data_IF_293095020502
#
_entry.id   IF_293095020502
#
_cell.length_a   1.000
_cell.length_b   1.000
_cell.length_c   1.000
_cell.angle_alpha   90.00
_cell.angle_beta   90.00
_cell.angle_gamma   90.00
#
_symmetry.space_group_name_H-M   'P 1'
#
loop_
_entity.id
_entity.type
_entity.pdbx_description
1 polymer ?
#
# COMPACT_ATOMS: atom_id res chain seq x y z
N UNK A 1 2.25 3.18 -1.77
CA UNK A 1 0.35 2.81 -1.34
C UNK A 1 0.09 3.15 -0.19
N UNK A 2 -0.23 4.41 0.54
CA UNK A 2 -0.47 4.33 1.47
C UNK A 2 -1.98 4.50 2.10
N UNK A 3 -2.81 4.56 1.02
CA UNK A 3 -4.32 4.34 1.04
C UNK A 3 -4.68 2.51 2.02
N UNK A 4 -4.06 1.39 0.84
CA UNK A 4 -4.01 0.44 1.36
C UNK A 4 -3.24 -0.42 2.29
N UNK A 5 -2.43 0.83 3.22
CA UNK A 5 -1.51 0.46 4.49
C UNK A 5 -2.28 0.78 5.55
N UNK A 6 -3.17 1.59 5.05
CA UNK A 6 -4.14 2.67 6.55
C UNK A 6 -5.09 1.23 6.43
N UNK A 7 -5.77 0.81 5.01
CA UNK A 7 -7.56 0.31 5.26
C UNK A 7 -6.69 -1.12 6.35
N UNK A 8 -5.75 -1.81 5.65
CA UNK A 8 -4.68 -3.20 6.40
C UNK A 8 -4.46 -2.82 7.81
N UNK A 9 -3.97 -2.09 7.83
CA UNK A 9 -4.02 -1.74 9.65
C UNK A 9 -4.64 -1.52 10.40
N UNK A 10 -6.28 -0.87 9.79
CA UNK A 10 -7.38 -1.14 10.57
C UNK A 10 -8.29 -2.48 10.62
N UNK A 11 -7.91 -3.51 9.64
CA UNK A 11 -8.63 -4.50 9.93
C UNK A 11 -7.32 -5.13 10.53
N UNK A 12 -6.17 -5.04 10.62
CA UNK A 12 -5.56 -5.72 11.49
C UNK A 12 -5.87 -5.81 13.21
N UNK A 13 -6.27 -4.63 13.23
CA UNK A 13 -6.36 -3.75 14.74
C UNK A 13 -7.90 -4.22 15.12
N UNK A 14 -8.88 -4.25 13.82
CA UNK A 14 -10.10 -5.00 13.98
C UNK A 14 -10.35 -6.30 14.31
N UNK A 15 -9.52 -6.86 13.38
CA UNK A 15 -9.45 -8.31 13.85
C UNK A 15 -9.01 -8.97 15.18
N UNK A 16 -7.52 -7.63 15.91
CA UNK A 16 -6.88 -8.50 16.95
C UNK A 16 -7.86 -8.04 18.13
N UNK A 17 -8.40 -7.19 18.13
CA UNK A 17 -9.92 -6.77 19.09
C UNK A 17 -11.29 -7.19 19.23
N UNK A 18 -11.55 -7.88 17.75
CA UNK A 18 -12.76 -8.91 17.55
C UNK A 18 -12.89 -10.16 17.73
N UNK A 19 -13.76 -10.80 16.98
CA UNK A 19 -14.54 -12.11 17.31
C UNK A 19 -14.21 -12.92 15.64
N UNK A 20 -14.95 -13.86 15.56
CA UNK A 20 -15.44 -14.85 14.16
C UNK A 20 -16.43 -13.80 13.66
N UNK A 21 -17.19 -13.46 14.04
CA UNK A 21 -18.35 -12.31 13.71
C UNK A 21 -17.89 -11.25 13.43
N UNK A 22 -16.85 -10.73 13.51
CA UNK A 22 -16.33 -8.95 13.15
C UNK A 22 -16.09 -8.99 11.25
N UNK A 23 -16.97 -7.45 10.99
CA UNK A 23 -16.98 -7.44 9.99
C UNK A 23 -16.36 -6.42 9.63
N UNK A 24 -15.11 -5.73 8.54
CA UNK A 24 -14.72 -5.11 8.84
C UNK A 24 -14.47 -4.55 6.96
N UNK A 25 -15.11 -3.29 6.18
CA UNK A 25 -15.68 -2.85 4.69
C UNK A 25 -15.04 -1.42 4.54
N UNK A 26 -13.78 -1.13 5.13
CA UNK A 26 -13.40 0.40 5.11
C UNK A 26 -12.47 0.52 3.69
N UNK A 27 -13.27 1.72 3.24
CA UNK A 27 -11.92 2.56 1.92
C UNK A 27 -11.58 3.55 2.70
N UNK A 28 -10.06 3.48 2.24
CA UNK A 28 -9.41 4.74 2.68
C UNK A 28 -9.03 5.77 1.38
N UNK A 29 -9.37 6.91 0.81
CA UNK A 29 -8.90 8.30 0.24
C UNK A 29 -7.78 9.04 0.65
N UNK A 30 -6.32 9.08 -0.16
CA UNK A 30 -5.64 10.04 0.42
C UNK A 30 -5.10 10.92 -0.20
N UNK A 31 -5.40 12.17 0.37
CA UNK A 31 -5.08 13.33 -0.52
C UNK A 31 -3.90 14.42 0.33
N UNK A 32 -3.81 15.47 -0.30
CA UNK A 32 -2.56 16.39 0.34
C UNK A 32 -3.15 16.75 1.93
N UNK A 33 -2.10 16.25 3.19
CA UNK A 33 -2.77 16.47 4.14
C UNK A 33 -3.68 15.69 4.88
N UNK A 34 -4.48 15.00 3.97
CA UNK A 34 -6.18 14.64 4.57
C UNK A 34 -5.96 13.17 3.91
N UNK A 35 -6.83 12.24 5.25
CA UNK A 35 -7.28 11.37 4.67
C UNK A 35 -8.71 11.25 5.38
N UNK A 36 -9.76 10.17 3.96
CA UNK A 36 -11.03 10.01 4.38
C UNK A 36 -11.13 8.50 4.50
N UNK A 37 -11.45 8.16 5.60
CA UNK A 37 -12.05 6.70 5.54
C UNK A 37 -13.99 7.27 5.65
N UNK A 38 -14.37 5.93 4.87
CA UNK A 38 -15.99 5.49 4.67
C UNK A 38 -15.89 4.05 4.67
N UNK A 39 -17.03 3.72 5.56
CA UNK A 39 -17.32 1.68 5.25
C UNK A 39 -18.48 1.62 6.42
N UNK A 40 -18.18 0.21 6.49
CA UNK A 40 -19.49 -0.61 7.55
C UNK A 40 -17.83 -1.47 8.23
N UNK A 41 -18.93 -1.20 9.20
CA UNK A 41 -18.04 -2.21 10.48
C UNK A 41 -19.56 -3.15 11.30
N UNK A 42 -18.78 -4.48 11.61
CA UNK A 42 -19.81 -5.01 12.95
C UNK A 42 -18.90 -5.65 13.85
N UNK A 43 -19.12 -5.16 14.69
CA UNK A 43 -18.27 -6.06 16.27
C UNK A 43 -16.85 -5.33 16.12
N UNK A 44 -16.85 -4.15 15.37
CA UNK A 44 -15.20 -3.47 15.30
C UNK A 44 -14.76 -2.95 16.52
N UNK A 45 -13.92 -3.19 17.49
CA UNK A 45 -14.04 -2.82 18.74
C UNK A 45 -12.71 -1.59 18.93
N UNK A 46 -12.27 -1.05 17.80
CA UNK A 46 -11.24 -0.43 17.66
C UNK A 46 -11.65 1.05 18.20
N UNK A 47 -11.01 1.51 19.40
CA UNK A 47 -11.64 2.70 19.88
C UNK A 47 -10.78 4.21 19.38
N UNK A 48 -9.55 3.85 18.92
CA UNK A 48 -8.98 5.06 18.48
C UNK A 48 -8.23 5.00 16.85
N UNK A 49 -9.23 4.80 16.34
CA UNK A 49 -8.94 4.97 14.23
C UNK A 49 -8.26 6.00 13.73
N UNK A 50 -8.32 7.43 14.24
CA UNK A 50 -7.55 8.00 13.74
C UNK A 50 -6.24 8.26 14.23
N UNK A 51 -5.91 7.26 15.24
CA UNK A 51 -4.61 7.11 16.15
C UNK A 51 -3.34 6.32 15.20
N UNK A 52 -4.35 5.29 14.48
CA UNK A 52 -4.27 4.25 13.64
C UNK A 52 -3.76 4.52 12.29
N UNK A 53 -4.32 5.48 11.81
CA UNK A 53 -4.03 6.09 10.54
C UNK A 53 -2.22 6.86 10.87
N UNK A 54 -2.46 8.00 12.15
CA UNK A 54 -1.14 8.34 12.00
C UNK A 54 -0.58 7.66 12.60
N UNK A 55 -0.28 6.61 13.16
CA UNK A 55 1.18 5.75 13.56
C UNK A 55 1.07 4.73 12.26
N UNK A 56 0.16 4.54 11.57
CA UNK A 56 0.60 3.99 10.08
C UNK A 56 1.58 4.81 9.45
N UNK A 57 0.96 6.13 8.99
CA UNK A 57 1.05 7.04 7.95
C UNK A 57 2.76 7.54 8.47
N UNK A 58 2.83 7.58 10.21
CA UNK A 58 4.42 8.15 10.36
C UNK A 58 5.08 6.59 10.26
N UNK A 59 4.60 5.12 10.58
CA UNK A 59 5.84 3.92 10.08
C UNK A 59 6.00 4.12 8.94
N UNK A 60 4.65 4.38 8.29
CA UNK A 60 5.85 5.02 6.41
C UNK A 60 6.67 5.75 6.45
N UNK A 61 7.09 6.40 7.07
CA UNK A 61 8.09 7.72 7.31
C UNK A 61 7.17 8.94 6.54
N UNK A 62 5.69 9.45 6.90
CA UNK A 62 5.68 11.13 5.76
C UNK A 62 5.60 11.68 7.15
N UNK A 63 6.47 13.00 7.55
CA UNK A 63 6.97 14.12 8.18
C UNK A 63 7.57 15.16 7.15
N UNK A 64 6.83 15.28 5.93
CA UNK A 64 7.03 16.22 5.27
C UNK A 64 5.73 17.71 4.96
N UNK A 65 6.43 18.86 4.60
CA UNK A 65 5.53 19.58 4.47
C UNK A 65 4.34 19.16 3.13
N UNK A 66 3.34 19.40 3.23
CA UNK A 66 2.18 18.77 2.30
C UNK A 66 1.43 17.56 2.92
N UNK A 67 2.18 16.73 3.68
CA UNK A 67 1.46 15.35 4.07
C UNK A 67 2.88 15.39 5.12
N UNK A 68 1.64 14.99 6.35
CA UNK A 68 2.55 15.03 7.71
C UNK A 68 1.69 13.95 8.84
N UNK A 69 2.34 13.09 9.37
CA UNK A 69 1.41 11.84 10.50
C UNK A 69 0.56 12.89 11.13
N UNK A 70 1.32 14.10 11.58
CA UNK A 70 0.52 14.28 13.17
C UNK A 70 -0.26 15.82 12.95
N UNK A 71 0.01 16.59 11.50
CA UNK A 71 -1.26 17.47 10.79
C UNK A 71 -1.70 16.77 9.89
N UNK A 72 -2.45 15.84 9.86
CA UNK A 72 -3.51 15.29 8.67
C UNK A 72 -4.97 15.53 9.55
N UNK A 73 -5.45 16.00 8.45
CA UNK A 73 -7.04 16.14 8.66
C UNK A 73 -7.98 14.64 8.37
N UNK A 74 -8.56 13.95 8.88
CA UNK A 74 -8.83 12.73 9.30
C UNK A 74 -10.64 12.84 9.38
N UNK A 75 -11.17 12.03 7.97
CA UNK A 75 -12.81 12.34 7.54
C UNK A 75 -13.34 11.22 8.25
N UNK A 76 -13.85 10.65 9.23
CA UNK A 76 -14.23 9.34 9.57
C UNK A 76 -15.31 9.39 9.42
N UNK A 77 -15.78 8.74 8.39
CA UNK A 77 -17.49 8.10 7.85
C UNK A 77 -17.33 6.84 8.36
N UNK A 78 -16.84 5.69 9.13
CA UNK A 78 -17.04 4.69 9.55
C UNK A 78 -18.06 4.71 10.22
N UNK A 79 -19.18 3.88 10.37
CA UNK A 79 -20.40 2.99 10.27
C UNK A 79 -20.47 1.95 10.77
N UNK A 80 -21.79 1.73 11.40
CA UNK A 80 -22.32 0.15 11.86
C UNK A 80 -22.89 -0.52 10.53
N UNK A 81 -22.65 -1.58 9.72
CA UNK A 81 -23.20 -2.67 8.72
C UNK A 81 -24.49 -2.27 9.11
N UNK A 82 -25.49 -2.31 8.34
CA UNK A 82 -27.13 -2.52 7.72
C UNK A 82 -27.07 -4.05 8.21
N UNK A 83 -28.79 -4.10 8.43
CA UNK A 83 -29.12 -5.31 8.79
C UNK A 83 -28.99 -5.88 7.59
N UNK A 84 -29.20 -5.62 6.39
CA UNK A 84 -29.77 -6.67 4.97
C UNK A 84 -27.97 -6.58 4.63
N UNK A 85 -27.51 -6.19 4.70
CA UNK A 85 -25.76 -7.06 4.49
C UNK A 85 -25.51 -7.93 5.09
N UNK A 86 -25.97 -7.66 6.78
CA UNK A 86 -25.90 -9.19 7.47
C UNK A 86 -26.28 -10.18 7.26
N UNK A 87 -27.47 -10.62 6.76
CA UNK A 87 -28.05 -11.54 6.06
C UNK A 87 -27.42 -12.64 5.12
N UNK A 88 -26.33 -11.99 4.46
CA UNK A 88 -25.67 -11.99 3.22
C UNK A 88 -24.28 -12.67 4.05
N UNK A 89 -23.95 -12.24 4.71
CA UNK A 89 -22.53 -12.02 5.36
C UNK A 89 -22.37 -13.16 6.94
N UNK A 90 -23.87 -13.11 7.28
CA UNK A 90 -23.70 -13.87 8.90
C UNK A 90 -23.52 -15.51 8.42
N UNK A 91 -23.58 -15.86 7.03
CA UNK A 91 -23.78 -17.58 7.24
C UNK A 91 -22.39 -18.07 6.12
N UNK A 92 -21.26 -17.17 6.16
CA UNK A 92 -20.05 -17.33 5.32
C UNK A 92 -20.38 -17.31 3.60
N UNK A 93 -21.27 -16.35 3.61
CA UNK A 93 -21.65 -15.66 2.18
C UNK A 93 -20.86 -14.86 2.20
N UNK A 94 -20.93 -14.22 0.88
CA UNK A 94 -19.84 -12.94 0.35
C UNK A 94 -21.04 -11.51 0.58
N UNK A 95 -20.26 -10.27 1.13
CA UNK A 95 -20.82 -9.33 0.96
C UNK A 95 -21.08 -8.69 -0.10
N UNK A 96 -20.38 -9.21 -1.69
CA UNK A 96 -20.93 -8.90 -2.55
C UNK A 96 -20.53 -9.21 -3.60
N UNK A 97 -20.89 -8.97 -5.20
CA UNK A 97 -20.04 -10.42 -6.06
C UNK A 97 -19.13 -9.96 -6.68
N UNK A 98 -18.47 -10.66 -7.43
CA UNK A 98 -17.36 -10.97 -7.56
C UNK A 98 -16.44 -11.52 -8.59
N UNK A 99 -15.69 -11.32 -9.38
CA UNK A 99 -14.77 -12.15 -10.27
C UNK A 99 -13.37 -12.15 -10.49
N UNK A 100 -13.14 -12.89 -10.10
CA UNK A 100 -11.69 -13.35 -9.43
C UNK A 100 -10.49 -13.52 -10.87
N UNK A 101 -9.62 -13.04 -11.05
CA UNK A 101 -8.39 -13.45 -12.29
C UNK A 101 -7.23 -14.03 -11.45
N UNK A 102 -6.26 -14.79 -11.84
CA UNK A 102 -5.08 -15.37 -10.95
C UNK A 102 -4.28 -15.49 -12.32
N UNK A 103 -3.40 -15.32 -12.32
CA UNK A 103 -2.01 -15.72 -12.87
C UNK A 103 -0.43 -16.15 -12.19
N UNK A 104 0.04 -17.26 -12.93
CA UNK A 104 1.32 -16.97 -12.38
C UNK A 104 2.57 -17.63 -13.23
N UNK A 105 3.79 -17.74 -13.04
CA UNK A 105 4.53 -17.91 -14.00
C UNK A 105 5.93 -18.37 -13.40
N UNK A 106 6.91 -19.44 -14.40
CA UNK A 106 8.37 -19.57 -13.76
C UNK A 106 9.29 -19.23 -13.77
N UNK A 107 8.98 -17.39 -14.35
CA UNK A 107 9.72 -16.42 -14.44
C UNK A 107 11.01 -15.88 -13.32
N UNK A 108 10.28 -16.83 -12.46
CA UNK A 108 11.04 -16.32 -10.89
C UNK A 108 10.91 -16.94 -10.14
N UNK A 109 11.19 -17.36 -9.14
CA UNK A 109 11.15 -18.23 -7.57
C UNK A 109 10.17 -17.79 -7.33
N UNK A 110 9.73 -16.65 -7.42
CA UNK A 110 8.23 -16.15 -6.48
C UNK A 110 6.96 -16.34 -7.40
N UNK A 111 7.12 -16.92 -8.66
CA UNK A 111 6.08 -17.37 -9.43
C UNK A 111 5.46 -16.27 -10.19
N UNK A 112 5.06 -15.14 -9.71
CA UNK A 112 4.87 -13.12 -10.55
C UNK A 112 6.12 -13.31 -11.87
N UNK A 113 5.03 -12.38 -12.83
CA UNK A 113 5.65 -11.97 -14.10
C UNK A 113 6.97 -11.18 -13.69
N UNK A 114 7.91 -11.26 -14.90
CA UNK A 114 9.48 -10.75 -14.20
C UNK A 114 9.10 -9.18 -14.38
N UNK A 115 8.48 -8.52 -15.19
CA UNK A 115 8.04 -7.12 -14.75
C UNK A 115 7.89 -6.90 -13.53
N UNK A 116 6.35 -7.13 -13.15
CA UNK A 116 5.97 -6.52 -12.07
C UNK A 116 7.09 -7.18 -10.93
N UNK A 117 8.03 -8.75 -10.55
CA UNK A 117 8.82 -9.25 -9.47
C UNK A 117 9.67 -7.94 -9.45
N UNK A 118 10.61 -7.33 -10.37
CA UNK A 118 11.87 -6.63 -10.44
C UNK A 118 11.78 -5.21 -10.07
N UNK A 119 10.35 -4.71 -10.44
CA UNK A 119 9.83 -3.56 -9.93
C UNK A 119 9.72 -3.59 -8.77
N UNK A 120 9.02 -4.13 -7.74
CA UNK A 120 9.00 -4.75 -6.73
C UNK A 120 10.35 -4.63 -5.90
N UNK A 121 11.06 -5.42 -6.42
CA UNK A 121 12.39 -5.95 -5.54
C UNK A 121 13.16 -4.11 -5.65
N UNK A 122 13.50 -3.59 -7.07
CA UNK A 122 13.95 -2.34 -6.84
C UNK A 122 13.29 -1.47 -6.06
N UNK A 123 11.68 -1.21 -5.40
CA UNK A 123 11.31 -0.67 -4.55
C UNK A 123 11.27 -0.94 -2.93
N UNK A 124 11.18 -2.04 -3.00
CA UNK A 124 12.23 -2.79 -1.51
C UNK A 124 13.60 -2.40 -1.56
N UNK A 125 14.58 -2.17 -2.62
CA UNK A 125 15.64 -2.08 -2.29
C UNK A 125 15.23 -0.47 -1.97
N UNK A 126 15.47 0.14 -2.58
CA UNK A 126 14.78 1.79 -2.24
C UNK A 126 14.42 2.46 -1.10
N UNK A 127 13.04 1.16 -0.46
CA UNK A 127 12.55 1.58 0.88
C UNK A 127 13.57 1.25 1.80
N UNK A 128 14.63 0.16 1.95
CA UNK A 128 15.96 -0.14 3.01
C UNK A 128 16.62 1.10 2.76
N UNK A 129 17.42 1.40 1.32
CA UNK A 129 18.41 2.37 1.42
C UNK A 129 17.80 3.66 2.11
N UNK A 130 16.32 4.08 2.24
CA UNK A 130 15.82 5.69 2.95
C UNK A 130 16.33 5.20 4.47
N UNK A 131 16.23 4.05 5.11
CA UNK A 131 16.62 3.56 6.47
C UNK A 131 17.88 4.53 6.76
N UNK A 132 18.94 4.72 5.63
CA UNK A 132 20.31 5.04 6.07
C UNK A 132 20.86 6.73 5.61
N UNK A 133 19.70 6.70 4.44
CA UNK A 133 19.57 7.67 2.97
C UNK A 133 18.31 9.22 3.49
N UNK A 134 18.52 9.96 4.53
CA UNK A 134 17.86 10.89 4.92
C UNK A 134 17.47 12.23 3.82
N UNK A 135 18.02 11.55 2.53
CA UNK A 135 17.37 12.57 1.07
C UNK A 135 16.22 11.83 0.78
N UNK A 136 15.99 10.74 0.82
CA UNK A 136 15.03 9.97 -0.22
C UNK A 136 13.62 10.24 0.78
N UNK A 137 12.61 10.37 0.37
CA UNK A 137 11.60 10.10 0.63
C UNK A 137 10.09 9.45 0.44
N UNK A 138 8.96 9.24 1.08
CA UNK A 138 8.55 7.37 0.70
C UNK A 138 8.03 6.93 -0.36
N UNK A 139 7.76 8.61 -1.39
CA UNK A 139 6.74 8.49 -2.69
C UNK A 139 7.88 7.65 -3.57
N UNK A 140 8.06 6.86 -4.43
CA UNK A 140 8.16 5.85 -5.21
C UNK A 140 7.83 5.45 -6.09
N UNK A 141 8.26 5.09 -7.39
CA UNK A 141 7.50 4.31 -8.69
C UNK A 141 8.36 4.08 -9.01
N UNK A 142 8.05 2.61 -9.92
CA UNK A 142 9.05 1.78 -10.21
C UNK A 142 8.32 0.84 -11.72
N UNK A 143 8.94 0.92 -13.02
CA UNK A 143 8.31 0.22 -14.14
C UNK A 143 9.37 -0.37 -14.76
N UNK A 144 9.60 -1.41 -15.05
CA UNK A 144 10.53 -2.34 -15.66
C UNK A 144 9.81 -3.02 -16.96
N UNK A 145 10.65 -2.87 -17.93
CA UNK A 145 10.05 -3.67 -19.74
C UNK A 145 10.99 -4.45 -19.80
N UNK A 146 10.66 -6.11 -20.13
CA UNK A 146 11.03 -7.31 -20.45
C UNK A 146 10.78 -7.66 -21.83
N UNK A 147 11.94 -7.67 -22.75
CA UNK A 147 11.91 -8.46 -23.93
C UNK A 147 11.42 -10.05 -23.96
N UNK A 148 10.71 -10.61 -24.23
CA UNK A 148 10.26 -12.08 -24.24
C UNK A 148 10.69 -12.58 -25.94
N UNK A 149 10.88 -13.81 -25.62
CA UNK A 149 10.72 -14.57 -27.14
C UNK A 149 10.13 -15.45 -27.16
N UNK A 150 8.82 -15.71 -27.15
CA UNK A 150 7.89 -16.61 -26.75
C UNK A 150 7.68 -16.85 -25.11
N UNK A 151 7.57 -17.72 -24.50
CA UNK A 151 7.84 -17.43 -23.23
C UNK A 151 9.13 -17.02 -22.53
N UNK A 152 10.13 -17.03 -23.34
CA UNK A 152 11.48 -16.97 -22.46
C UNK A 152 12.33 -15.67 -22.81
N UNK A 153 12.54 -14.77 -21.53
CA UNK A 153 13.42 -13.79 -20.90
C UNK A 153 14.27 -13.56 -21.79
N UNK A 154 14.55 -12.62 -22.72
CA UNK A 154 15.70 -12.31 -22.86
C UNK A 154 16.61 -11.22 -22.68
N UNK A 155 16.30 -10.52 -22.17
CA UNK A 155 16.30 -9.29 -21.65
C UNK A 155 15.82 -8.31 -21.15
N UNK A 156 16.30 -7.60 -20.01
CA UNK A 156 15.58 -6.47 -19.37
C UNK A 156 15.82 -5.23 -20.76
N UNK A 157 14.34 -4.55 -21.10
CA UNK A 157 14.88 -3.78 -21.95
C UNK A 157 15.35 -2.24 -21.17
N UNK A 158 14.08 -1.68 -20.46
CA UNK A 158 14.17 -0.65 -19.66
C UNK A 158 13.51 -0.96 -18.64
N UNK A 159 14.96 0.00 -17.60
CA UNK A 159 14.29 0.82 -16.52
C UNK A 159 13.72 1.76 -16.19
N UNK A 160 12.48 2.39 -15.42
CA UNK A 160 12.35 3.79 -14.98
C UNK A 160 12.14 3.58 -13.59
N UNK A 161 12.98 4.34 -12.61
CA UNK A 161 12.50 4.41 -11.40
C UNK A 161 12.14 6.28 -11.16
N UNK A 162 11.02 6.45 -10.64
CA UNK A 162 11.03 8.38 -10.11
C UNK A 162 10.90 7.85 -8.52
N UNK A 163 11.48 8.37 -7.50
CA UNK A 163 11.57 8.80 -6.22
C UNK A 163 11.78 9.76 -5.85
N UNK A 164 10.82 10.36 -4.95
CA UNK A 164 10.55 11.27 -3.67
C UNK A 164 11.74 11.63 -3.35
N UNK A 165 12.30 13.03 -2.70
CA UNK A 165 13.52 13.38 -2.62
C UNK A 165 13.71 14.76 -1.96
N UNK A 166 14.51 15.30 -0.86
CA UNK A 166 14.44 16.52 -0.35
C UNK A 166 15.19 17.35 -1.08
N UNK A 167 14.97 18.62 -1.08
CA UNK A 167 15.47 19.76 -2.07
C UNK A 167 16.42 20.14 -2.20
N UNK A 168 17.35 20.03 -3.63
CA UNK A 168 18.62 20.16 -3.50
C UNK A 168 19.52 18.73 -4.15
N UNK A 169 18.25 17.54 -3.40
CA UNK A 169 19.64 16.26 -3.62
C UNK A 169 18.89 15.44 -4.75
N UNK A 170 18.39 15.90 -6.02
CA UNK A 170 18.11 14.92 -7.35
C UNK A 170 19.43 14.16 -7.50
N UNK A 171 20.47 14.93 -7.71
CA UNK A 171 21.78 14.01 -8.40
C UNK A 171 22.06 12.74 -7.78
N UNK A 172 21.82 13.27 -5.90
CA UNK A 172 22.47 11.71 -5.07
C UNK A 172 20.83 11.06 -5.21
N UNK A 173 19.32 11.29 -5.40
CA UNK A 173 18.95 10.52 -5.26
C UNK A 173 18.21 9.45 -6.81
N UNK A 174 18.87 10.07 -7.84
CA UNK A 174 18.97 9.66 -9.27
C UNK A 174 20.34 8.93 -9.12
N UNK A 175 21.92 8.95 -8.79
CA UNK A 175 22.91 7.84 -8.46
C UNK A 175 22.27 6.71 -8.17
N UNK A 176 21.82 7.06 -6.91
CA UNK A 176 21.23 6.03 -5.68
C UNK A 176 20.16 5.35 -6.49
N UNK A 177 19.05 5.84 -6.92
CA UNK A 177 18.38 4.66 -7.69
C UNK A 177 18.70 4.08 -9.50
N UNK A 178 19.97 4.48 -9.74
CA UNK A 178 20.47 3.68 -10.53
C UNK A 178 21.32 2.34 -10.26
N UNK A 179 22.04 3.11 -8.54
CA UNK A 179 22.91 1.86 -8.43
C UNK A 179 22.13 0.70 -7.77
N UNK A 180 21.07 0.86 -7.43
CA UNK A 180 19.63 -0.07 -7.00
C UNK A 180 19.21 -0.39 -8.19
N UNK A 181 18.82 0.20 -9.20
CA UNK A 181 18.19 -1.11 -9.93
C UNK A 181 19.50 -2.04 -11.26
N UNK A 182 20.64 -1.68 -11.33
CA UNK A 182 21.73 -2.17 -11.47
C UNK A 182 21.68 -3.83 -10.35
#
# INVERSE_FOLDING_TARGET
KISDQISDALVDAGLELGDRTTRIAIETLVSTNHVALAGEVKNFNVVDVNQIVRDTVKKIGYEQEGFHWNKLDIDNRIHSQSSDIALGTDDFGAGDQGIMFGYANRDNDAYLPAPIHYSHEILKQLKQERETNSFLLPDAKCQVSVEYRGDQIQRIDQVVVSTQHTEGDCDKARKLSQDVAL
#
